data_IF_739662581105
#
_entry.id   IF_739662581105
#
_cell.length_a   1.000
_cell.length_b   1.000
_cell.length_c   1.000
_cell.angle_alpha   90.00
_cell.angle_beta   90.00
_cell.angle_gamma   90.00
#
_symmetry.space_group_name_H-M   'P 1'
#
loop_
_entity.id
_entity.type
_entity.pdbx_description
1 polymer ?
#
# COMPACT_ATOMS: atom_id res chain seq x y z
N UNK A 1 -16.66 14.82 -2.87
CA UNK A 1 -15.75 14.61 -1.85
C UNK A 1 -14.51 13.58 -2.69
N UNK A 2 -14.65 12.42 -3.48
CA UNK A 2 -13.43 12.11 -4.23
C UNK A 2 -13.01 12.82 -5.29
N UNK A 3 -13.56 13.87 -5.51
CA UNK A 3 -13.41 14.89 -6.44
C UNK A 3 -11.93 15.65 -6.33
N UNK A 4 -12.44 15.79 -4.39
CA UNK A 4 -11.07 16.62 -4.04
C UNK A 4 -10.19 16.35 -3.61
N UNK A 5 -10.24 14.70 -3.30
CA UNK A 5 -8.95 14.10 -2.85
C UNK A 5 -7.90 13.74 -4.29
N UNK A 6 -8.65 13.51 -5.31
CA UNK A 6 -8.08 13.02 -6.08
C UNK A 6 -7.26 14.38 -6.64
N UNK A 7 -8.21 15.27 -7.29
CA UNK A 7 -7.31 16.34 -7.23
C UNK A 7 -6.25 16.72 -6.15
N UNK A 8 -6.43 16.77 -5.08
CA UNK A 8 -5.23 16.44 -4.13
C UNK A 8 -3.87 15.81 -4.16
N UNK A 9 -4.03 14.44 -4.61
CA UNK A 9 -3.03 13.66 -4.58
C UNK A 9 -2.45 13.73 -6.35
N UNK A 10 -3.62 14.54 -7.48
CA UNK A 10 -2.45 14.77 -8.16
C UNK A 10 -1.92 16.11 -8.58
N UNK A 11 -2.29 16.85 -7.87
CA UNK A 11 -2.00 18.35 -8.01
C UNK A 11 -0.73 18.76 -7.65
N UNK A 12 -1.05 17.98 -6.31
CA UNK A 12 0.73 17.88 -5.12
C UNK A 12 1.81 17.60 -6.23
N UNK A 13 2.83 17.44 -5.76
CA UNK A 13 3.91 17.44 -6.47
C UNK A 13 5.42 17.79 -4.99
N UNK A 14 6.47 16.63 -5.97
CA UNK A 14 7.36 16.21 -4.93
C UNK A 14 7.19 15.34 -3.67
N UNK A 15 7.99 15.25 -2.88
CA UNK A 15 8.13 13.99 -2.19
C UNK A 15 6.68 13.77 -1.25
N UNK A 16 5.64 15.00 -1.02
CA UNK A 16 4.67 15.31 -0.14
C UNK A 16 3.59 13.97 -0.46
N UNK A 17 3.39 13.69 -1.59
CA UNK A 17 2.54 12.80 -2.57
C UNK A 17 2.20 11.72 -1.82
N UNK A 18 3.92 10.91 -1.39
CA UNK A 18 3.75 9.59 -1.36
C UNK A 18 3.49 9.57 0.35
N UNK A 19 3.90 10.77 1.35
CA UNK A 19 3.28 10.80 2.19
C UNK A 19 2.16 11.14 2.88
N UNK A 20 1.06 11.68 1.87
CA UNK A 20 -0.76 11.69 2.14
C UNK A 20 -1.08 10.18 1.15
N UNK A 21 0.04 9.84 0.20
CA UNK A 21 -1.10 8.54 0.05
C UNK A 21 -1.04 7.49 1.16
N UNK A 22 0.00 7.82 2.01
CA UNK A 22 0.21 6.76 3.07
C UNK A 22 -0.98 7.12 3.83
N UNK A 23 -1.09 8.40 4.39
CA UNK A 23 -2.06 8.69 5.53
C UNK A 23 -3.74 8.35 4.46
N UNK A 24 -3.68 8.29 3.67
CA UNK A 24 -5.05 8.33 2.88
C UNK A 24 -5.40 6.95 3.59
N UNK A 25 -4.19 5.70 2.56
CA UNK A 25 -4.53 4.58 3.21
C UNK A 25 -4.58 3.72 4.54
N UNK A 26 -3.72 4.65 5.50
CA UNK A 26 -3.95 4.20 6.96
C UNK A 26 -5.21 4.74 7.35
N UNK A 27 -5.89 5.58 6.64
CA UNK A 27 -7.47 6.17 7.75
C UNK A 27 -8.53 5.47 7.08
N UNK A 28 -7.97 5.05 5.69
CA UNK A 28 -9.04 3.92 4.83
C UNK A 28 -9.32 2.70 5.73
N UNK A 29 -8.17 2.02 5.90
CA UNK A 29 -7.90 0.79 6.76
C UNK A 29 -8.41 0.96 8.45
N UNK A 30 -8.04 1.99 8.59
CA UNK A 30 -8.46 2.44 10.16
C UNK A 30 -10.06 2.43 9.93
N UNK A 31 -10.80 2.84 9.05
CA UNK A 31 -12.11 3.19 8.73
C UNK A 31 -12.73 2.10 8.66
N UNK A 32 -11.88 0.86 7.93
CA UNK A 32 -12.63 -0.34 7.64
C UNK A 32 -12.22 -1.63 9.02
N UNK A 33 -11.66 -0.94 9.75
CA UNK A 33 -11.91 -1.62 11.02
C UNK A 33 -10.38 -2.26 11.54
N UNK A 34 -9.60 -2.26 10.73
CA UNK A 34 -8.17 -2.86 10.84
C UNK A 34 -7.77 -2.54 12.31
N UNK A 35 -6.67 -3.29 12.99
CA UNK A 35 -5.31 -2.07 13.29
C UNK A 35 -4.59 -2.50 12.54
N UNK A 36 -3.89 -1.24 13.02
CA UNK A 36 -2.42 -0.86 11.85
C UNK A 36 -1.82 -0.82 12.83
N UNK A 37 -0.55 -1.38 12.53
CA UNK A 37 0.89 -0.90 13.05
C UNK A 37 1.67 -1.01 11.55
N UNK A 38 3.41 -0.08 12.54
CA UNK A 38 4.29 -0.35 11.48
C UNK A 38 4.75 -1.27 11.75
N UNK A 39 5.49 -1.90 10.50
CA UNK A 39 6.14 -3.07 10.34
C UNK A 39 7.66 -3.01 10.49
N UNK A 40 8.71 -3.26 11.47
CA UNK A 40 10.10 -3.38 11.37
C UNK A 40 10.48 -4.74 11.35
N UNK A 41 11.49 -4.93 10.15
CA UNK A 41 12.53 -6.59 10.21
C UNK A 41 13.77 -6.27 9.85
N UNK A 42 14.68 -6.37 10.64
CA UNK A 42 16.16 -5.60 11.05
C UNK A 42 15.66 -4.46 10.26
N UNK A 43 16.54 -4.06 9.19
CA UNK A 43 16.59 -2.44 8.52
C UNK A 43 15.81 -2.00 7.98
N UNK A 44 14.96 -2.84 7.53
CA UNK A 44 14.07 -3.20 6.65
C UNK A 44 12.68 -2.44 7.22
N UNK A 45 11.95 -1.60 6.54
CA UNK A 45 10.52 -1.15 7.46
C UNK A 45 9.44 -1.54 6.38
N UNK A 46 7.99 -1.62 6.92
CA UNK A 46 6.85 -1.96 6.24
C UNK A 46 5.99 -0.81 6.84
N UNK A 47 5.38 -0.42 5.86
CA UNK A 47 4.68 0.86 6.00
C UNK A 47 3.09 -0.05 7.06
N UNK A 48 2.57 -0.81 6.49
CA UNK A 48 1.48 -1.03 7.15
C UNK A 48 1.19 -2.42 7.48
N UNK A 49 1.26 -2.57 8.71
CA UNK A 49 0.42 -4.59 9.06
C UNK A 49 -1.15 -4.24 9.63
N UNK A 50 -1.67 -4.47 8.80
CA UNK A 50 -3.41 -4.48 8.91
C UNK A 50 -4.14 -5.75 9.40
N UNK A 51 -4.34 -5.82 10.58
CA UNK A 51 -5.03 -7.01 10.83
C UNK A 51 -6.48 -6.85 11.33
N UNK A 52 -7.27 -7.82 11.31
CA UNK A 52 -8.64 -7.65 11.07
C UNK A 52 -9.13 -9.12 12.09
N UNK A 53 -9.42 -9.74 13.18
CA UNK A 53 -9.71 -10.69 13.26
C UNK A 53 -9.21 -12.17 12.85
N UNK A 54 -7.73 -11.64 13.13
CA UNK A 54 -6.69 -12.78 12.67
C UNK A 54 -5.77 -12.75 11.96
N UNK A 55 -6.35 -12.90 10.74
CA UNK A 55 -5.27 -12.94 9.64
C UNK A 55 -4.66 -11.68 9.78
N UNK A 56 -3.46 -11.27 9.14
CA UNK A 56 -2.84 -9.95 9.22
C UNK A 56 -2.07 -9.79 7.80
N UNK A 57 -2.21 -8.62 7.27
CA UNK A 57 -1.69 -8.48 5.83
C UNK A 57 -0.75 -7.33 6.04
N UNK A 58 0.38 -7.31 4.85
CA UNK A 58 1.60 -6.90 5.19
C UNK A 58 1.12 -5.48 3.60
N UNK A 59 1.52 -4.24 4.10
CA UNK A 59 1.02 -2.74 3.11
C UNK A 59 2.36 -2.29 2.85
N UNK A 60 2.35 -2.18 1.70
CA UNK A 60 3.30 -1.31 1.21
C UNK A 60 2.14 0.24 0.59
N UNK A 61 2.56 1.39 0.41
CA UNK A 61 2.17 2.36 -0.31
C UNK A 61 3.10 2.65 -1.37
N UNK A 62 3.27 2.98 -2.21
CA UNK A 62 4.36 4.26 -3.43
C UNK A 62 3.42 4.67 -4.05
N UNK A 63 3.71 5.52 -4.92
CA UNK A 63 3.15 6.38 -5.88
C UNK A 63 3.65 5.83 -6.84
N UNK A 64 4.36 5.25 -7.47
CA UNK A 64 5.00 4.80 -8.33
C UNK A 64 5.86 3.49 -8.42
N UNK A 65 5.93 2.53 -9.34
CA UNK A 65 6.83 1.58 -8.99
C UNK A 65 6.92 1.22 -10.65
N UNK A 66 6.99 2.33 -11.54
CA UNK A 66 7.46 2.31 -12.91
C UNK A 66 8.56 1.86 -13.09
N UNK A 67 9.66 2.55 -12.37
CA UNK A 67 10.92 2.44 -12.09
C UNK A 67 11.21 0.80 -11.50
N UNK A 68 12.76 0.36 -12.11
CA UNK A 68 12.81 -0.84 -11.72
C UNK A 68 13.61 -0.83 -10.13
N UNK A 69 14.40 0.40 -9.99
CA UNK A 69 14.69 0.39 -8.70
C UNK A 69 14.12 0.48 -7.37
N UNK A 70 12.66 1.45 -7.82
CA UNK A 70 11.84 1.99 -6.71
C UNK A 70 10.59 0.50 -6.79
N UNK A 71 10.78 -0.48 -7.65
CA UNK A 71 9.67 -1.67 -7.37
C UNK A 71 11.06 -2.49 -6.37
N UNK A 72 11.90 -2.82 -7.03
CA UNK A 72 13.11 -3.16 -6.02
C UNK A 72 13.33 -2.80 -4.37
N UNK A 73 12.90 -1.85 -4.24
CA UNK A 73 12.73 -1.23 -2.66
C UNK A 73 11.47 -1.36 -2.26
N UNK A 74 10.67 -1.24 -2.42
CA UNK A 74 9.19 -1.52 -2.09
C UNK A 74 9.10 -3.55 -2.04
N UNK A 75 9.17 -3.94 -2.72
CA UNK A 75 9.22 -5.02 -2.68
C UNK A 75 10.16 -5.94 -1.91
N UNK A 76 11.17 -5.37 -1.12
CA UNK A 76 12.33 -6.31 -0.64
C UNK A 76 12.27 -6.37 0.59
N UNK A 77 11.19 -5.64 1.27
CA UNK A 77 10.40 -5.63 2.23
C UNK A 77 9.33 -6.76 2.71
N UNK A 78 8.70 -6.77 1.42
CA UNK A 78 7.83 -7.52 2.22
C UNK A 78 7.96 -9.20 1.60
N UNK A 79 9.14 -9.17 0.70
CA UNK A 79 10.01 -10.57 0.41
C UNK A 79 10.82 -11.12 1.16
N UNK A 80 10.97 -10.47 2.25
CA UNK A 80 11.77 -10.65 3.67
C UNK A 80 11.07 -11.51 4.37
N UNK A 81 9.75 -11.17 4.59
CA UNK A 81 8.53 -11.56 5.39
C UNK A 81 8.63 -13.43 4.91
N UNK A 82 8.67 -13.80 5.76
CA UNK A 82 8.56 -15.99 5.62
C UNK A 82 6.98 -16.40 6.16
N UNK A 83 6.19 -15.45 6.08
CA UNK A 83 5.00 -16.38 6.59
C UNK A 83 4.03 -16.46 4.90
N UNK A 84 2.95 -16.82 5.73
CA UNK A 84 2.03 -17.13 4.40
C UNK A 84 0.63 -16.20 4.49
N UNK A 85 1.15 -15.01 5.04
CA UNK A 85 0.05 -13.68 4.96
C UNK A 85 -0.17 -13.06 4.28
N UNK A 86 -1.25 -12.55 3.60
CA UNK A 86 -0.86 -11.80 2.59
C UNK A 86 -0.30 -10.50 2.41
N UNK A 87 0.32 -10.16 0.97
CA UNK A 87 1.35 -9.07 0.99
C UNK A 87 0.78 -8.43 -0.08
N UNK A 88 0.58 -6.39 -0.20
CA UNK A 88 0.28 -6.08 -0.92
C UNK A 88 1.19 -4.77 -0.91
N UNK A 89 0.84 -4.14 -2.39
CA UNK A 89 1.90 -2.92 -2.53
C UNK A 89 0.44 -2.55 -3.23
N UNK A 90 0.38 -1.03 -2.71
CA UNK A 90 -0.67 -0.32 -3.28
C UNK A 90 0.11 1.30 -3.80
N UNK A 91 -0.17 1.25 -5.31
CA UNK A 91 0.08 2.25 -6.00
C UNK A 91 -0.59 2.66 -6.68
N UNK A 92 -0.17 4.34 -7.55
CA UNK A 92 -0.73 4.89 -8.12
C UNK A 92 -1.07 4.42 -9.88
N UNK A 93 -0.34 3.87 -9.57
CA UNK A 93 -0.09 2.90 -11.14
C UNK A 93 -1.42 2.13 -11.69
N UNK A 94 -1.52 1.68 -12.76
CA UNK A 94 -2.31 1.11 -13.32
C UNK A 94 -1.45 0.01 -13.71
N UNK A 95 -1.11 -1.30 -12.62
CA UNK A 95 -0.23 -2.17 -12.71
C UNK A 95 -0.87 -3.11 -14.20
N UNK A 96 0.55 -3.45 -14.68
CA UNK A 96 0.69 -4.29 -15.77
C UNK A 96 0.56 -5.92 -15.33
N UNK A 97 1.18 -6.18 -14.45
CA UNK A 97 1.60 -7.17 -13.21
C UNK A 97 0.27 -6.97 -12.02
N UNK A 98 -0.63 -7.69 -11.75
CA UNK A 98 -1.21 -7.61 -10.51
C UNK A 98 -0.77 -8.68 -9.44
N UNK A 99 0.24 -9.17 -9.64
CA UNK A 99 0.65 -10.51 -8.60
C UNK A 99 2.37 -10.32 -9.03
N UNK A 100 3.13 -10.24 -7.89
CA UNK A 100 5.01 -10.41 -8.26
C UNK A 100 5.39 -11.15 -7.29
N UNK A 101 5.71 -12.37 -7.82
CA UNK A 101 6.17 -13.23 -7.15
C UNK A 101 5.44 -13.12 -5.51
N UNK A 102 4.00 -13.44 -5.71
CA UNK A 102 2.94 -13.64 -4.66
C UNK A 102 2.90 -12.55 -3.80
N UNK A 103 2.93 -11.23 -4.22
CA UNK A 103 2.99 -10.15 -3.61
C UNK A 103 1.40 -9.18 -4.41
N UNK A 104 0.29 -9.20 -4.45
CA UNK A 104 -0.82 -8.11 -4.74
C UNK A 104 -0.36 -6.46 -5.04
N UNK A 105 0.00 -6.39 -6.30
CA UNK A 105 -0.15 -5.09 -6.39
C UNK A 105 -1.72 -4.14 -7.08
N UNK A 106 -2.05 -3.71 -6.04
CA UNK A 106 -3.35 -3.29 -5.73
C UNK A 106 -3.24 -1.25 -6.73
N UNK A 107 -4.21 -0.66 -7.67
CA UNK A 107 -4.21 0.48 -8.00
C UNK A 107 -4.85 1.27 -6.67
N UNK A 108 -4.13 2.25 -6.62
CA UNK A 108 -4.46 3.06 -5.12
C UNK A 108 -6.67 3.52 -5.21
N UNK A 109 -6.86 3.78 -6.08
CA UNK A 109 -7.79 4.50 -6.26
C UNK A 109 -8.52 3.33 -6.27
N UNK A 110 -8.89 2.07 -7.04
CA UNK A 110 -9.41 0.86 -7.12
C UNK A 110 -9.66 0.33 -5.49
N UNK A 111 -8.30 0.37 -4.77
CA UNK A 111 -8.79 0.01 -3.32
C UNK A 111 -9.68 1.19 -2.38
N UNK A 112 -9.63 1.95 -2.46
CA UNK A 112 -10.20 3.04 -1.80
C UNK A 112 -11.73 2.96 -2.50
N UNK A 113 -12.24 2.73 -3.72
CA UNK A 113 -13.41 2.81 -4.29
C UNK A 113 -13.89 1.59 -3.56
N UNK A 114 -13.06 0.37 -3.90
CA UNK A 114 -13.56 -0.61 -3.41
C UNK A 114 -14.34 -1.40 -2.47
N UNK A 115 -14.00 -0.69 -1.18
CA UNK A 115 -14.17 -0.45 0.14
C UNK A 115 -15.15 -1.64 0.53
N UNK A 116 -15.38 -2.79 -0.17
CA UNK A 116 -16.41 -3.74 0.87
C UNK A 116 -15.65 -4.97 0.24
N UNK A 117 -14.74 -5.35 -0.21
CA UNK A 117 -14.24 -6.32 -0.64
C UNK A 117 -12.98 -6.61 0.06
N UNK A 118 -13.12 -7.41 0.43
CA UNK A 118 -11.52 -7.73 1.42
C UNK A 118 -11.01 -8.48 1.19
#
# INVERSE_FOLDING_TARGET
MDTGLRNYLLGDRGGDTGHLLENIIYLELFRRGYDVAIGKLDDKEIDFIATSNGPKRYIQVTETMSDSETRKRELAPLMAVQDNYEKVVITMDQPLDTDINGIKIVNALDFLLDGETQ
#
